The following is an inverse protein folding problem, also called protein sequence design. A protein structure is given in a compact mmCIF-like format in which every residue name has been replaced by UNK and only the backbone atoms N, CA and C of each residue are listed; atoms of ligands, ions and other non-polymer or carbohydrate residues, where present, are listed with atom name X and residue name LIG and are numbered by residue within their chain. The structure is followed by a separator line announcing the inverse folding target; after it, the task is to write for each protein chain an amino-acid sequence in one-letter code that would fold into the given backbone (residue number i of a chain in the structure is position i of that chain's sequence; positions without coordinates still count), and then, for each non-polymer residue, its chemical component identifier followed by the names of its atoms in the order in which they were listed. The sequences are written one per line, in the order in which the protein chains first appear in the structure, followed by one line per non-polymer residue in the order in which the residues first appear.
data_IF_164560560800
#
_entry.id   IF_164560560800
#
_cell.length_a   1.000
_cell.length_b   1.000
_cell.length_c   1.000
_cell.angle_alpha   90.00
_cell.angle_beta   90.00
_cell.angle_gamma   90.00
#
_symmetry.space_group_name_H-M   'P 1'
#
loop_
_entity.id
_entity.type
_entity.pdbx_description
1 polymer ?
#
# COMPACT_ATOMS: atom_id res chain seq x y z
N UNK A 1 0.40 -5.12 -16.48
CA UNK A 1 -0.26 -5.94 -15.85
C UNK A 1 -0.73 -4.94 -14.71
N UNK A 2 -0.05 -4.65 -13.92
CA UNK A 2 -0.70 -3.34 -13.07
C UNK A 2 -0.28 -1.86 -12.75
N UNK A 3 0.14 -1.62 -14.52
CA UNK A 3 0.06 -0.39 -14.50
C UNK A 3 -1.13 0.66 -14.66
N UNK A 4 -1.72 1.56 -14.10
CA UNK A 4 -1.86 2.37 -13.91
C UNK A 4 -3.84 1.41 -13.76
N UNK A 5 -3.49 0.78 -13.19
CA UNK A 5 -5.00 0.41 -12.14
C UNK A 5 -5.07 0.97 -10.52
N UNK A 6 -6.10 0.85 -10.31
CA UNK A 6 -6.47 1.18 -9.22
C UNK A 6 -6.52 -0.19 -8.56
N UNK A 7 -5.99 -0.62 -7.16
CA UNK A 7 -5.61 -1.57 -6.12
C UNK A 7 -6.10 -1.27 -4.89
N UNK A 8 -6.91 -2.59 -4.73
CA UNK A 8 -7.13 -2.06 -3.26
C UNK A 8 -6.75 -3.77 -2.35
N UNK A 9 -6.18 -3.23 -1.12
CA UNK A 9 -4.97 -4.58 -0.80
C UNK A 9 -5.72 -4.53 0.84
N UNK A 10 -7.16 -5.33 1.01
CA UNK A 10 -7.33 -5.42 2.45
C UNK A 10 -6.95 -6.44 3.31
N UNK A 11 -6.78 -6.07 5.06
CA UNK A 11 -5.53 -6.96 5.57
C UNK A 11 -4.05 -6.28 4.88
N UNK A 12 -3.93 -5.40 4.04
CA UNK A 12 -2.73 -4.99 3.61
C UNK A 12 -1.34 -4.42 4.94
N UNK A 13 -1.64 -4.28 6.06
CA UNK A 13 -0.92 -4.51 7.00
C UNK A 13 -0.13 -5.36 7.68
N UNK A 14 -1.07 -6.86 7.56
CA UNK A 14 0.20 -7.99 7.97
C UNK A 14 1.24 -8.16 7.21
N UNK A 15 1.90 -8.95 7.06
CA UNK A 15 3.05 -9.63 7.00
C UNK A 15 3.13 -9.91 5.23
N UNK A 16 2.19 -10.43 5.22
CA UNK A 16 2.04 -11.10 3.48
C UNK A 16 1.95 -9.46 2.66
N UNK A 17 0.76 -8.42 3.34
CA UNK A 17 0.24 -7.38 2.91
C UNK A 17 1.75 -6.56 2.66
N UNK A 18 2.50 -6.18 3.94
CA UNK A 18 3.59 -5.50 3.37
C UNK A 18 4.54 -6.02 2.29
N UNK A 19 4.88 -7.12 2.30
CA UNK A 19 5.15 -7.86 0.78
C UNK A 19 4.95 -8.03 -0.50
N UNK A 20 3.68 -7.65 -0.55
CA UNK A 20 3.01 -7.75 -1.38
C UNK A 20 3.06 -6.41 -2.14
N UNK A 21 2.17 -5.43 -1.38
CA UNK A 21 2.64 -4.13 -1.73
C UNK A 21 3.75 -3.63 -1.85
N UNK A 22 5.06 -3.74 -1.52
CA UNK A 22 6.80 -3.85 -1.94
C UNK A 22 6.57 -4.14 -3.07
N UNK A 23 6.44 -5.19 -3.37
CA UNK A 23 6.31 -5.75 -4.54
C UNK A 23 5.23 -4.93 -5.84
N UNK A 24 4.36 -4.65 -5.75
CA UNK A 24 3.75 -3.94 -6.89
C UNK A 24 4.40 -2.59 -6.89
N UNK A 25 4.80 -1.31 -5.85
CA UNK A 25 5.40 -0.23 -5.85
C UNK A 25 6.90 -0.63 -6.79
N UNK A 26 7.21 -2.17 -6.75
CA UNK A 26 9.08 -1.92 -7.09
C UNK A 26 8.55 -2.69 -8.72
N UNK A 27 7.03 -3.19 -8.66
CA UNK A 27 7.75 -3.61 -10.19
C UNK A 27 6.15 -2.88 -11.10
N UNK A 28 5.65 -2.50 -10.54
CA UNK A 28 4.72 -1.47 -11.33
C UNK A 28 4.23 -0.26 -11.08
N UNK A 29 3.60 0.61 -11.57
CA UNK A 29 3.40 1.89 -11.91
C UNK A 29 2.04 2.13 -11.56
N UNK A 30 1.16 1.41 -10.54
CA UNK A 30 -0.32 1.59 -10.56
C UNK A 30 -0.97 3.33 -10.41
N UNK A 31 -1.98 3.51 -10.34
CA UNK A 31 -2.30 4.49 -10.41
C UNK A 31 -3.10 5.00 -9.00
N UNK A 32 -3.32 4.25 -8.54
CA UNK A 32 -3.80 4.13 -7.08
C UNK A 32 -3.56 2.71 -6.10
N UNK A 33 -3.04 2.88 -5.55
CA UNK A 33 -2.58 1.76 -4.29
C UNK A 33 -3.12 1.23 -2.93
N UNK A 34 -4.99 1.28 -2.40
CA UNK A 34 -5.28 1.47 -1.35
C UNK A 34 -5.04 0.38 -0.57
N UNK A 35 -4.64 0.84 0.80
CA UNK A 35 -4.49 -0.12 2.04
C UNK A 35 -5.71 -0.08 2.54
N UNK A 36 -6.57 -1.02 3.04
CA UNK A 36 -7.74 -1.09 4.03
C UNK A 36 -7.02 -2.06 4.89
N UNK A 37 -7.13 -1.68 6.35
CA UNK A 37 -7.13 -2.47 6.92
C UNK A 37 -7.48 -1.72 8.85
N UNK A 38 -7.61 -2.47 9.32
CA UNK A 38 -8.53 -2.52 11.14
C UNK A 38 -7.17 -1.80 12.22
N UNK A 39 -5.89 -1.83 11.86
CA UNK A 39 -5.19 -1.92 12.77
C UNK A 39 -4.21 -0.46 12.70
N UNK A 40 -5.04 0.67 13.61
CA UNK A 40 -4.02 2.12 13.53
C UNK A 40 -2.88 1.98 13.32
N UNK A 41 -2.11 1.07 14.33
CA UNK A 41 -1.02 1.29 14.32
C UNK A 41 0.06 0.57 13.62
N UNK A 42 -0.15 -0.30 12.79
CA UNK A 42 0.81 -1.34 11.96
C UNK A 42 0.43 -0.35 10.53
N UNK A 43 -0.92 0.55 10.37
CA UNK A 43 -0.84 1.94 8.93
C UNK A 43 0.06 2.85 9.82
N UNK A 44 0.00 3.62 10.48
CA UNK A 44 0.82 4.34 10.94
C UNK A 44 2.34 3.56 10.90
N UNK A 45 3.09 2.63 11.40
CA UNK A 45 4.26 2.73 10.63
C UNK A 45 4.51 1.79 9.61
N UNK A 46 2.69 1.90 8.63
CA UNK A 46 3.58 1.15 7.08
C UNK A 46 3.47 3.03 5.87
N UNK A 47 3.22 3.57 6.93
CA UNK A 47 3.18 4.81 6.46
C UNK A 47 4.29 5.66 6.15
N UNK A 48 5.33 5.32 7.51
CA UNK A 48 6.36 5.74 7.39
C UNK A 48 7.68 4.78 6.74
N UNK A 49 7.25 3.35 6.28
CA UNK A 49 7.89 2.75 5.56
C UNK A 49 7.80 3.06 4.43
N UNK A 50 6.49 3.71 3.94
CA UNK A 50 6.33 4.22 2.37
C UNK A 50 5.78 5.18 2.81
N UNK A 51 6.76 6.11 2.73
CA UNK A 51 6.04 7.49 2.80
C UNK A 51 5.36 8.57 1.44
N UNK A 52 4.53 9.17 1.81
CA UNK A 52 3.25 9.62 0.36
C UNK A 52 4.65 10.73 -0.48
N UNK A 53 5.50 11.21 -0.02
CA UNK A 53 6.21 11.91 -0.98
C UNK A 53 7.30 11.23 -1.18
N UNK A 54 7.50 9.84 -1.36
CA UNK A 54 7.71 8.71 -2.52
C UNK A 54 6.74 7.88 -3.14
N UNK A 55 5.93 7.83 -2.31
CA UNK A 55 4.62 6.51 -2.61
C UNK A 55 3.31 7.25 -2.89
N UNK A 56 3.37 8.29 -3.71
CA UNK A 56 2.21 8.85 -4.40
C UNK A 56 1.01 8.49 -4.35
N UNK A 57 1.03 7.17 -5.01
CA UNK A 57 0.25 6.95 -5.57
C UNK A 57 -1.13 5.84 -4.25
N UNK A 58 -0.17 5.79 -3.05
CA UNK A 58 -0.51 4.92 -1.53
C UNK A 58 -1.96 5.57 -1.08
N UNK A 59 -2.77 5.24 -0.34
CA UNK A 59 -3.65 5.77 0.76
C UNK A 59 -4.05 4.46 1.41
N UNK A 60 -4.47 5.08 2.54
CA UNK A 60 -5.00 4.49 3.87
C UNK A 60 -6.38 4.54 4.93
N UNK A 61 -6.80 3.61 4.40
CA UNK A 61 -8.28 3.53 5.41
C UNK A 61 -8.35 2.83 5.83
N UNK A 62 -9.01 3.09 7.29
CA UNK A 62 -9.78 1.78 8.40
C UNK A 62 -10.93 1.13 7.67
#
# INVERSE_FOLDING_TARGET
MLNDKSILVTGGTGSFGKRLIRTILTRYKPRRLIVFSRDELKQFEMQRDFPDTRFDCMRYFL
#
